data_IF_872710849648
#
_entry.id   IF_872710849648
#
_cell.length_a   1.000
_cell.length_b   1.000
_cell.length_c   1.000
_cell.angle_alpha   90.00
_cell.angle_beta   90.00
_cell.angle_gamma   90.00
#
_symmetry.space_group_name_H-M   'P 1'
#
loop_
_entity.id
_entity.type
_entity.pdbx_description
1 polymer ?
#
# COMPACT_ATOMS: atom_id res chain seq x y z
N UNK A 1 55.12 27.71 6.77
CA UNK A 1 55.17 26.38 7.32
C UNK A 1 54.94 25.64 8.73
N UNK A 2 53.39 26.26 8.66
CA UNK A 2 52.45 25.51 9.07
C UNK A 2 52.65 24.38 10.25
N UNK A 3 51.68 23.88 11.30
CA UNK A 3 50.25 24.27 11.04
C UNK A 3 49.96 24.43 12.51
N UNK A 4 49.28 25.01 12.79
CA UNK A 4 48.24 25.26 14.36
C UNK A 4 47.07 24.39 14.02
N UNK A 5 47.02 22.99 14.73
CA UNK A 5 46.21 22.08 14.65
C UNK A 5 44.97 22.30 15.90
N UNK A 6 44.33 22.89 15.76
CA UNK A 6 43.05 23.13 16.91
C UNK A 6 41.84 21.91 16.65
N UNK A 7 42.30 20.25 17.69
CA UNK A 7 41.36 19.55 17.39
C UNK A 7 40.46 20.16 18.55
N UNK A 8 39.20 21.02 17.30
CA UNK A 8 37.91 20.80 18.74
C UNK A 8 37.01 19.26 18.55
N UNK A 9 37.41 18.42 19.48
CA UNK A 9 36.47 17.48 19.49
C UNK A 9 35.21 17.48 20.58
N UNK A 10 34.80 18.38 19.34
CA UNK A 10 33.05 18.15 20.07
C UNK A 10 32.78 16.68 20.37
N UNK A 11 32.40 16.91 21.73
CA UNK A 11 31.59 15.78 22.57
C UNK A 11 30.11 16.08 22.28
N UNK A 12 30.02 15.16 21.35
CA UNK A 12 28.60 15.41 21.08
C UNK A 12 27.17 15.38 22.61
N UNK A 13 27.80 14.47 23.08
CA UNK A 13 27.50 14.48 25.02
C UNK A 13 27.02 15.77 25.70
N UNK A 14 28.06 17.18 25.18
CA UNK A 14 28.52 17.65 25.63
C UNK A 14 26.97 18.88 25.68
N UNK A 15 27.11 18.54 24.32
CA UNK A 15 26.19 20.16 23.19
C UNK A 15 24.41 20.00 24.04
N UNK A 16 24.07 18.35 23.95
CA UNK A 16 22.62 18.74 24.39
C UNK A 16 22.46 17.70 26.24
N UNK A 17 23.57 18.37 26.46
CA UNK A 17 23.79 18.43 28.35
C UNK A 17 23.87 19.77 28.70
N UNK A 18 23.79 20.93 27.48
CA UNK A 18 24.15 22.41 27.93
C UNK A 18 22.46 23.10 27.69
N UNK A 19 21.60 22.28 26.69
CA UNK A 19 20.42 22.70 26.62
C UNK A 19 19.65 23.02 27.60
N UNK A 20 18.63 23.84 27.89
CA UNK A 20 17.73 23.57 28.30
C UNK A 20 16.67 22.46 28.49
N UNK A 21 16.03 21.91 29.58
CA UNK A 21 14.79 20.92 29.26
C UNK A 21 13.96 20.85 28.42
N UNK A 22 13.49 22.17 28.30
CA UNK A 22 12.47 22.77 27.15
C UNK A 22 12.98 23.22 25.92
N UNK A 23 14.33 22.90 25.94
CA UNK A 23 14.84 23.22 24.37
C UNK A 23 15.05 21.94 23.63
N UNK A 24 15.55 20.99 24.43
CA UNK A 24 15.83 19.59 24.25
C UNK A 24 14.24 19.08 23.49
N UNK A 25 13.41 19.04 24.60
CA UNK A 25 12.18 18.14 24.26
C UNK A 25 11.54 20.04 22.65
N UNK A 26 11.67 20.68 22.21
CA UNK A 26 11.13 21.27 21.27
C UNK A 26 12.12 20.95 20.13
N UNK A 27 13.17 20.63 19.87
CA UNK A 27 14.31 20.26 19.27
C UNK A 27 13.30 18.57 18.42
N UNK A 28 13.61 17.86 19.70
CA UNK A 28 13.23 16.27 19.54
C UNK A 28 11.55 16.64 18.87
N UNK A 29 10.48 17.34 18.95
CA UNK A 29 9.49 17.62 18.59
C UNK A 29 9.11 17.91 17.35
N UNK A 30 10.54 18.39 16.75
CA UNK A 30 10.78 18.69 15.10
C UNK A 30 11.32 17.92 14.44
N UNK A 31 11.61 16.61 15.09
CA UNK A 31 12.43 15.59 14.27
C UNK A 31 11.41 14.52 14.06
N UNK A 32 11.86 13.15 13.72
CA UNK A 32 10.90 11.67 13.12
C UNK A 32 10.95 11.29 14.64
N UNK A 33 9.84 10.41 14.71
CA UNK A 33 9.53 9.62 16.04
C UNK A 33 10.82 8.47 16.26
N UNK A 34 11.16 8.12 14.94
CA UNK A 34 12.27 7.18 14.92
C UNK A 34 13.57 7.89 15.62
N UNK A 35 14.01 8.91 14.89
CA UNK A 35 15.20 10.14 15.36
C UNK A 35 15.00 10.21 17.49
N UNK A 36 13.71 10.37 17.65
CA UNK A 36 13.25 10.61 18.85
C UNK A 36 13.26 9.14 19.77
N UNK A 37 13.23 8.16 18.85
CA UNK A 37 13.43 6.61 19.87
C UNK A 37 14.99 6.77 19.82
N UNK A 38 15.77 6.94 18.57
CA UNK A 38 17.13 6.74 18.81
C UNK A 38 18.29 8.03 19.80
N UNK A 39 17.41 9.14 19.90
CA UNK A 39 18.61 9.53 20.89
C UNK A 39 18.35 9.41 22.66
N UNK A 40 16.63 8.85 22.52
CA UNK A 40 16.09 8.62 23.96
C UNK A 40 17.53 7.62 24.41
N UNK A 41 17.87 6.59 23.57
CA UNK A 41 19.03 5.86 24.15
C UNK A 41 20.58 6.45 24.49
N UNK A 42 20.55 8.14 24.43
CA UNK A 42 22.01 8.23 24.69
C UNK A 42 22.25 8.55 25.93
N UNK A 43 21.09 9.30 26.67
CA UNK A 43 21.49 9.38 28.04
C UNK A 43 20.02 9.53 28.75
N UNK A 44 19.99 9.71 30.10
CA UNK A 44 18.46 9.64 31.34
C UNK A 44 18.10 10.64 30.95
N UNK A 45 18.56 11.85 30.34
CA UNK A 45 18.53 13.38 30.23
C UNK A 45 17.74 13.28 29.18
N UNK A 46 17.64 12.79 28.21
CA UNK A 46 16.92 12.79 26.77
C UNK A 46 16.28 11.74 26.63
N UNK A 47 16.62 10.47 27.23
CA UNK A 47 15.19 9.57 27.55
C UNK A 47 14.17 10.77 28.04
N UNK A 48 14.11 11.02 29.42
CA UNK A 48 12.97 11.74 29.89
C UNK A 48 12.40 12.71 29.22
N UNK A 49 13.49 13.42 28.21
CA UNK A 49 13.17 14.51 27.09
C UNK A 49 12.21 13.89 25.57
N UNK A 50 12.45 13.11 25.45
CA UNK A 50 12.35 12.16 24.59
C UNK A 50 11.09 11.49 24.63
N UNK A 51 10.87 10.75 25.51
CA UNK A 51 9.33 10.03 26.57
C UNK A 51 7.98 11.42 26.88
N UNK A 52 8.46 12.32 26.96
CA UNK A 52 7.68 13.28 27.17
C UNK A 52 6.74 13.90 25.90
N UNK A 53 4.60 13.84 26.66
CA UNK A 53 3.96 13.86 25.59
C UNK A 53 3.92 15.21 25.43
N UNK A 54 4.21 16.31 25.29
CA UNK A 54 4.66 17.49 24.96
C UNK A 54 5.42 16.89 23.39
N UNK A 55 6.31 16.35 23.47
CA UNK A 55 6.99 15.46 21.97
C UNK A 55 6.34 14.66 21.50
N UNK A 56 5.48 13.45 21.55
CA UNK A 56 4.51 12.92 20.82
C UNK A 56 3.21 13.31 20.73
N UNK A 57 2.81 14.57 21.34
CA UNK A 57 1.97 15.26 20.87
C UNK A 57 2.41 15.88 19.21
N UNK A 58 3.45 15.96 18.88
CA UNK A 58 3.66 16.63 17.66
C UNK A 58 3.56 15.34 16.41
N UNK A 59 3.58 14.25 16.84
CA UNK A 59 3.62 13.08 16.10
C UNK A 59 2.33 12.51 15.61
N UNK A 60 1.09 13.16 16.69
CA UNK A 60 -0.16 12.32 16.31
C UNK A 60 -0.53 13.64 15.46
N UNK A 61 -1.26 13.42 14.69
CA UNK A 61 -2.44 14.44 13.41
C UNK A 61 -3.16 14.68 15.05
N UNK A 62 -3.16 16.65 14.14
CA UNK A 62 -4.12 17.34 15.34
C UNK A 62 -5.50 17.21 15.15
N UNK A 63 -6.28 15.85 14.57
CA UNK A 63 -7.91 15.46 14.61
C UNK A 63 -7.47 14.68 14.89
N UNK A 64 -6.59 13.76 15.98
CA UNK A 64 -6.94 12.25 16.24
C UNK A 64 -7.64 11.98 17.51
N UNK A 65 -8.40 12.76 18.17
CA UNK A 65 -9.36 12.40 19.06
C UNK A 65 -10.38 12.43 18.40
N UNK A 66 -10.29 13.41 16.93
CA UNK A 66 -11.71 13.14 16.47
C UNK A 66 -12.24 11.89 16.00
N UNK A 67 -11.21 11.14 15.17
CA UNK A 67 -10.94 10.35 14.62
C UNK A 67 -11.34 8.72 15.64
N UNK A 68 -10.52 9.13 16.89
CA UNK A 68 -10.67 8.06 17.80
C UNK A 68 -12.17 7.83 18.22
N UNK A 69 -12.86 9.34 18.55
CA UNK A 69 -14.13 9.15 18.72
C UNK A 69 -15.31 8.44 17.70
N UNK A 70 -14.47 8.57 16.63
CA UNK A 70 -15.46 7.84 15.52
C UNK A 70 -14.88 6.18 15.16
N UNK A 71 -14.52 5.57 15.86
CA UNK A 71 -13.68 4.50 16.09
C UNK A 71 -15.63 3.15 16.32
N UNK A 72 -15.57 2.31 15.75
CA UNK A 72 -16.26 1.42 15.93
C UNK A 72 -16.15 0.70 17.19
N UNK A 73 -14.97 0.53 17.64
CA UNK A 73 -15.27 -0.17 18.94
C UNK A 73 -13.87 0.63 19.85
N UNK A 74 -14.59 0.78 21.06
CA UNK A 74 -13.51 1.55 21.80
C UNK A 74 -12.34 1.21 21.75
N UNK A 75 -11.04 1.91 21.75
CA UNK A 75 -9.43 1.69 22.00
C UNK A 75 -9.30 2.09 23.55
N UNK A 76 -8.15 0.98 24.02
CA UNK A 76 -7.87 1.15 25.32
C UNK A 76 -7.49 2.86 25.57
N UNK A 77 -7.48 3.19 26.99
CA UNK A 77 -6.50 4.44 28.05
C UNK A 77 -5.16 4.46 28.12
N UNK A 78 -4.49 4.94 27.08
CA UNK A 78 -3.13 5.21 27.65
C UNK A 78 -2.43 6.12 28.45
N UNK A 79 -1.64 5.46 29.26
CA UNK A 79 -0.44 6.46 30.78
C UNK A 79 0.03 7.43 29.28
N UNK A 80 -0.29 7.64 28.07
CA UNK A 80 0.92 8.27 27.46
C UNK A 80 0.87 8.60 26.12
N UNK A 81 0.87 9.65 25.44
CA UNK A 81 0.67 9.56 24.02
C UNK A 81 1.96 8.81 23.36
N UNK A 82 2.77 8.75 23.90
CA UNK A 82 3.44 7.57 22.77
C UNK A 82 3.39 6.48 22.63
N UNK A 83 2.69 5.83 23.72
CA UNK A 83 2.03 4.38 23.87
C UNK A 83 0.67 4.26 23.08
N UNK A 84 -0.16 5.46 22.76
CA UNK A 84 -1.56 5.77 22.07
C UNK A 84 -0.87 5.84 20.34
N UNK A 85 0.14 6.50 20.12
CA UNK A 85 0.67 6.50 19.20
C UNK A 85 1.41 5.18 18.60
N UNK A 86 1.95 4.36 19.23
CA UNK A 86 2.22 2.92 19.23
C UNK A 86 1.58 2.36 18.53
N UNK A 87 0.05 2.10 19.85
CA UNK A 87 -0.83 1.47 19.30
C UNK A 87 -1.26 1.90 17.85
N UNK A 88 -1.33 3.22 17.80
CA UNK A 88 -2.29 3.54 16.33
C UNK A 88 -1.07 3.44 14.82
N UNK A 89 -0.03 2.99 15.04
CA UNK A 89 0.83 2.03 14.31
C UNK A 89 0.80 0.62 14.14
N UNK A 90 0.05 -0.15 15.04
CA UNK A 90 0.27 -0.83 14.83
C UNK A 90 -1.12 -1.89 14.91
N UNK A 91 -1.89 -1.06 15.37
CA UNK A 91 -3.66 -1.49 15.71
C UNK A 91 -4.16 -0.41 14.73
N UNK A 92 -4.46 -1.05 13.48
CA UNK A 92 -5.82 -0.01 12.79
C UNK A 92 -6.92 -0.11 13.32
N UNK A 93 -7.57 0.71 13.39
CA UNK A 93 -8.69 1.34 13.79
C UNK A 93 -10.10 1.27 13.02
N UNK A 94 -11.24 0.82 12.69
CA UNK A 94 -12.15 0.76 11.76
C UNK A 94 -13.32 2.03 12.20
N UNK A 95 -13.53 3.08 11.47
CA UNK A 95 -13.82 4.05 11.26
C UNK A 95 -15.52 4.52 10.07
N UNK A 96 -16.00 4.99 10.64
CA UNK A 96 -16.96 5.42 9.39
C UNK A 96 -17.48 4.22 9.36
N UNK A 97 -18.32 3.82 10.78
CA UNK A 97 -19.67 2.26 10.70
C UNK A 97 -18.66 1.10 9.69
N UNK A 98 -17.12 1.20 9.86
CA UNK A 98 -16.48 0.36 9.72
C UNK A 98 -16.09 0.09 8.43
N UNK A 99 -16.34 1.41 7.10
CA UNK A 99 -15.88 0.98 6.21
C UNK A 99 -14.92 1.63 5.44
N UNK A 100 -13.91 2.09 6.97
CA UNK A 100 -12.48 2.82 6.76
C UNK A 100 -11.76 1.98 7.54
N UNK A 101 -10.27 1.83 7.64
CA UNK A 101 -9.66 1.59 8.51
C UNK A 101 -8.25 3.01 8.92
N UNK A 102 -8.22 3.33 9.97
CA UNK A 102 -7.43 4.10 10.41
C UNK A 102 -6.12 3.78 10.59
N UNK A 103 -5.21 4.28 10.55
CA UNK A 103 -3.31 3.96 11.86
C UNK A 103 -2.51 4.77 10.89
N UNK A 104 -1.51 5.12 11.69
CA UNK A 104 -0.48 6.12 11.79
C UNK A 104 0.84 5.21 11.21
N UNK A 105 1.59 5.80 10.14
CA UNK A 105 2.63 5.34 9.07
C UNK A 105 3.85 5.01 10.65
N UNK A 106 4.19 4.13 10.84
CA UNK A 106 5.52 4.16 11.76
C UNK A 106 6.46 5.03 12.11
N UNK A 107 7.15 5.57 10.80
CA UNK A 107 8.04 6.22 10.40
C UNK A 107 7.80 7.72 10.39
N UNK A 108 6.98 8.23 10.24
CA UNK A 108 6.69 9.43 9.84
C UNK A 108 5.18 10.36 10.85
N UNK A 109 4.54 9.37 11.64
CA UNK A 109 3.15 9.56 11.74
C UNK A 109 2.14 10.42 11.46
N UNK A 110 2.51 10.23 9.96
CA UNK A 110 1.23 10.76 8.96
C UNK A 110 0.41 9.73 8.93
N UNK A 111 -0.88 9.99 8.66
CA UNK A 111 -2.16 9.33 8.55
C UNK A 111 -1.96 8.16 7.56
N UNK A 112 -2.44 7.09 7.53
CA UNK A 112 -2.77 5.76 6.56
C UNK A 112 -4.09 6.20 6.69
N UNK A 113 -4.99 5.34 5.46
CA UNK A 113 -6.31 5.45 5.08
C UNK A 113 -6.46 4.06 4.59
N UNK A 114 -7.50 2.77 4.67
CA UNK A 114 -7.83 1.42 3.91
C UNK A 114 -9.31 2.02 4.13
N UNK A 115 -9.69 2.05 2.20
CA UNK A 115 -11.00 2.05 1.90
C UNK A 115 -11.22 0.63 1.85
N UNK A 116 -12.58 -0.22 2.50
CA UNK A 116 -12.67 -1.13 2.32
C UNK A 116 -13.39 -1.14 1.60
N UNK A 117 -14.25 -2.84 0.88
CA UNK A 117 -14.76 -2.68 -0.44
C UNK A 117 -16.42 -2.07 -0.42
N UNK A 118 -16.55 -1.90 0.91
CA UNK A 118 -18.12 -1.32 1.20
C UNK A 118 -18.19 0.20 0.84
N UNK A 119 -17.12 0.47 0.62
CA UNK A 119 -16.46 2.30 0.53
C UNK A 119 -15.76 2.32 -0.64
N UNK A 120 -15.62 1.70 -1.86
CA UNK A 120 -15.97 1.48 -3.44
C UNK A 120 -16.25 1.57 -3.88
N UNK A 121 -16.85 2.33 -5.38
CA UNK A 121 -17.47 2.26 -6.15
C UNK A 121 -17.43 1.16 -6.80
N UNK A 122 -17.62 -0.08 -7.26
CA UNK A 122 -17.69 -1.43 -7.82
C UNK A 122 -18.64 -1.45 -8.84
N UNK A 123 -18.32 -1.81 -10.23
CA UNK A 123 -19.00 -1.62 -10.95
C UNK A 123 -20.25 -3.07 -10.94
N UNK A 124 -21.25 -2.99 -11.28
CA UNK A 124 -22.52 -3.58 -10.73
C UNK A 124 -22.31 -4.79 -9.98
N UNK A 125 -22.50 -4.02 -8.60
CA UNK A 125 -22.90 -4.14 -7.32
C UNK A 125 -24.35 -4.82 -7.32
N UNK A 126 -24.31 -5.87 -7.78
CA UNK A 126 -26.36 -6.41 -7.23
C UNK A 126 -25.53 -7.96 -7.15
N UNK A 127 -26.25 -8.21 -6.69
CA UNK A 127 -26.21 -9.48 -5.65
C UNK A 127 -26.15 -10.66 -6.80
N UNK A 128 -26.11 -10.57 -8.17
CA UNK A 128 -26.16 -11.57 -9.19
C UNK A 128 -24.91 -11.77 -9.46
N UNK A 129 -23.65 -10.59 -9.19
CA UNK A 129 -22.39 -10.41 -9.48
C UNK A 129 -21.47 -10.55 -8.58
N UNK A 130 -21.89 -9.81 -7.64
CA UNK A 130 -20.63 -9.32 -6.74
C UNK A 130 -21.11 -10.18 -5.28
N UNK A 131 -21.09 -10.76 -4.26
CA UNK A 131 -20.83 -11.31 -2.98
C UNK A 131 -20.71 -10.77 -1.87
N UNK A 132 -21.19 -10.31 -0.63
CA UNK A 132 -20.23 -9.84 0.33
C UNK A 132 -20.44 -11.49 1.13
N UNK A 133 -19.12 -11.28 1.57
CA UNK A 133 -18.37 -12.19 2.16
C UNK A 133 -17.48 -11.97 3.29
N UNK A 134 -17.86 -12.62 4.61
CA UNK A 134 -17.05 -12.59 5.92
C UNK A 134 -15.32 -13.66 5.76
N UNK A 135 -14.71 -12.43 5.85
CA UNK A 135 -13.19 -13.46 5.86
C UNK A 135 -12.25 -13.64 7.51
N UNK A 136 -11.92 -14.03 8.24
CA UNK A 136 -11.34 -14.13 8.96
C UNK A 136 -10.01 -13.46 9.59
N UNK A 137 -9.30 -13.42 8.07
CA UNK A 137 -7.76 -13.00 7.68
C UNK A 137 -7.95 -11.51 7.35
N UNK A 138 -9.79 -10.84 6.85
CA UNK A 138 -9.97 -9.39 6.42
C UNK A 138 -9.76 -8.45 7.42
N UNK A 139 -9.28 -7.17 7.40
CA UNK A 139 -9.45 -6.41 8.45
C UNK A 139 -11.12 -5.47 8.73
N UNK A 140 -11.81 -6.22 7.59
CA UNK A 140 -13.25 -5.52 7.46
C UNK A 140 -14.27 -6.83 7.93
N UNK A 141 -15.34 -6.31 8.36
CA UNK A 141 -16.59 -7.51 8.51
C UNK A 141 -16.81 -8.10 7.00
N UNK A 142 -16.80 -7.60 6.37
CA UNK A 142 -17.35 -8.10 4.92
C UNK A 142 -16.72 -7.29 3.61
N UNK A 143 -15.72 -8.37 2.90
CA UNK A 143 -15.30 -7.87 1.86
C UNK A 143 -16.09 -8.67 0.29
N UNK A 144 -16.17 -7.99 -1.04
CA UNK A 144 -16.41 -8.64 -2.24
C UNK A 144 -15.79 -9.28 -3.09
N UNK A 145 -16.58 -10.64 -3.00
CA UNK A 145 -16.66 -11.38 -3.78
C UNK A 145 -17.11 -11.36 -5.18
N UNK A 146 -16.55 -11.62 -6.35
CA UNK A 146 -16.46 -11.66 -7.72
C UNK A 146 -16.80 -12.52 -8.06
N UNK A 147 -18.05 -13.06 -8.60
CA UNK A 147 -18.62 -14.55 -8.79
C UNK A 147 -18.92 -14.45 -10.53
N UNK A 148 -19.23 -13.80 -11.27
CA UNK A 148 -19.46 -13.51 -12.23
C UNK A 148 -19.49 -12.29 -12.86
N UNK A 149 -18.24 -11.53 -13.47
CA UNK A 149 -18.22 -10.09 -14.15
C UNK A 149 -17.67 -10.04 -15.50
N UNK A 150 -18.04 -9.72 -16.78
CA UNK A 150 -17.28 -9.06 -17.99
C UNK A 150 -16.65 -7.73 -18.02
N UNK A 151 -16.92 -6.77 -16.71
CA UNK A 151 -16.16 -5.30 -16.66
C UNK A 151 -15.45 -5.56 -15.20
N UNK A 152 -14.59 -5.37 -15.10
CA UNK A 152 -13.70 -4.96 -13.85
C UNK A 152 -13.92 -3.47 -14.05
N UNK A 153 -14.45 -2.63 -13.29
CA UNK A 153 -14.15 -1.34 -13.00
C UNK A 153 -15.03 -0.84 -11.32
N UNK A 154 -13.50 0.10 -10.58
CA UNK A 154 -13.85 -0.35 -9.26
C UNK A 154 -12.71 1.29 -9.07
N UNK A 155 -13.50 2.13 -8.43
CA UNK A 155 -13.34 3.50 -8.21
C UNK A 155 -13.16 3.48 -6.56
N UNK A 156 -12.60 4.08 -6.46
CA UNK A 156 -12.47 4.82 -4.30
C UNK A 156 -11.88 6.23 -4.46
N UNK A 157 -12.52 6.73 -3.89
CA UNK A 157 -12.13 8.55 -3.81
C UNK A 157 -11.95 8.98 -1.92
N UNK A 158 -11.12 9.53 -1.68
CA UNK A 158 -11.10 10.36 -0.47
C UNK A 158 -10.57 11.66 -0.84
N UNK A 159 -11.04 12.49 0.11
CA UNK A 159 -10.87 14.06 0.32
C UNK A 159 -9.33 14.49 0.80
N UNK A 160 -8.62 15.02 -0.23
CA UNK A 160 -6.87 15.25 0.28
C UNK A 160 -7.44 16.02 1.65
N UNK A 161 -8.38 16.72 2.33
CA UNK A 161 -7.76 17.12 3.61
C UNK A 161 -7.98 16.08 4.48
N UNK A 162 -8.74 15.43 4.55
CA UNK A 162 -8.87 14.00 5.53
C UNK A 162 -7.33 13.64 6.04
N UNK A 163 -6.29 13.57 4.74
CA UNK A 163 -5.01 12.77 4.63
C UNK A 163 -4.33 14.27 5.55
N UNK A 164 -2.89 13.36 5.72
CA UNK A 164 -2.35 14.03 6.43
C UNK A 164 -1.40 15.46 5.51
N UNK A 165 -1.35 16.99 5.04
CA UNK A 165 -1.15 17.60 4.25
C UNK A 165 0.38 17.55 3.61
N UNK A 166 0.69 18.66 2.49
CA UNK A 166 1.88 18.26 2.07
C UNK A 166 3.30 17.01 2.11
N UNK A 167 2.04 16.16 1.76
CA UNK A 167 2.47 14.83 1.66
C UNK A 167 2.32 13.72 0.34
N UNK A 168 3.41 13.28 0.27
CA UNK A 168 3.59 12.52 -0.81
C UNK A 168 2.90 10.99 -0.71
N UNK A 169 1.55 10.22 -0.73
CA UNK A 169 0.89 9.31 -0.59
C UNK A 169 0.90 8.20 -1.86
N UNK A 170 0.62 6.76 -1.71
CA UNK A 170 0.31 6.04 -2.71
C UNK A 170 -0.55 5.29 -2.55
N UNK A 171 -1.41 4.76 -3.45
CA UNK A 171 -2.35 3.88 -2.94
C UNK A 171 -2.40 2.30 -3.87
N UNK A 172 -3.20 1.84 -3.20
CA UNK A 172 -2.45 0.43 -3.37
C UNK A 172 -3.82 -0.53 -3.25
N UNK A 173 -3.98 -1.63 -4.66
CA UNK A 173 -5.31 -2.08 -4.09
C UNK A 173 -5.00 -3.36 -3.76
N UNK A 174 -6.10 -3.73 -2.72
CA UNK A 174 -5.32 -4.99 -1.85
C UNK A 174 -6.96 -6.13 -2.15
N UNK A 175 -6.43 -7.36 -2.38
CA UNK A 175 -7.17 -8.01 -2.82
C UNK A 175 -6.42 -9.67 -2.74
N UNK A 176 -7.29 -10.88 -3.03
CA UNK A 176 -6.64 -12.30 -3.12
C UNK A 176 -7.44 -13.13 -4.59
N UNK A 177 -6.92 -13.88 -4.51
CA UNK A 177 -7.85 -14.84 -6.04
C UNK A 177 -7.60 -16.18 -5.78
N UNK A 178 -8.82 -16.56 -5.82
CA UNK A 178 -9.60 -17.68 -5.56
C UNK A 178 -9.07 -18.77 -7.01
N UNK A 179 -8.85 -18.50 -7.89
CA UNK A 179 -8.34 -19.31 -8.70
C UNK A 179 -7.48 -18.24 -9.35
N UNK A 180 -5.88 -18.43 -9.35
CA UNK A 180 -5.49 -17.76 -10.69
C UNK A 180 -5.27 -17.73 -12.21
N UNK A 181 -5.99 -18.76 -12.31
CA UNK A 181 -5.98 -19.33 -13.77
C UNK A 181 -6.80 -18.18 -14.61
N UNK A 182 -7.65 -17.98 -13.91
CA UNK A 182 -8.84 -16.77 -15.02
C UNK A 182 -8.04 -15.37 -15.16
N UNK A 183 -6.86 -15.06 -14.21
CA UNK A 183 -6.32 -13.61 -14.33
C UNK A 183 -4.56 -13.74 -14.97
N UNK A 184 -4.00 -15.02 -15.22
CA UNK A 184 -2.69 -14.70 -15.24
C UNK A 184 -2.31 -14.06 -16.04
N UNK A 185 -2.97 -13.46 -17.71
CA UNK A 185 -2.36 -12.84 -18.40
C UNK A 185 -2.66 -11.66 -19.25
N UNK A 186 -3.60 -11.00 -18.24
CA UNK A 186 -4.19 -9.84 -18.51
C UNK A 186 -4.09 -8.40 -17.68
N UNK A 187 -3.64 -7.54 -18.17
CA UNK A 187 -3.30 -6.33 -17.62
C UNK A 187 -4.84 -5.78 -17.17
N UNK A 188 -4.67 -4.79 -15.77
CA UNK A 188 -6.13 -3.76 -15.66
C UNK A 188 -5.81 -2.23 -16.16
N UNK A 189 -5.96 -1.58 -16.23
CA UNK A 189 -5.56 -0.04 -16.58
C UNK A 189 -5.91 0.35 -15.03
N UNK A 190 -4.94 0.93 -14.11
CA UNK A 190 -4.43 1.79 -12.82
C UNK A 190 -4.20 3.48 -12.90
N UNK A 191 -4.90 3.98 -12.09
CA UNK A 191 -4.82 5.57 -12.17
C UNK A 191 -5.31 6.03 -10.69
N UNK A 192 -4.52 7.15 -10.72
CA UNK A 192 -4.87 7.98 -9.49
C UNK A 192 -4.61 9.69 -9.44
N UNK A 193 -5.24 10.43 -8.78
CA UNK A 193 -5.27 11.34 -9.42
C UNK A 193 -6.47 12.56 -8.47
N UNK A 194 -6.44 13.11 -8.95
CA UNK A 194 -7.56 14.63 -8.48
C UNK A 194 -8.35 14.44 -10.01
N UNK A 195 -9.77 13.91 -8.79
CA UNK A 195 -11.26 14.14 -9.26
C UNK A 195 -11.44 14.92 -10.60
N UNK A 196 -11.85 14.60 -11.70
CA UNK A 196 -12.19 15.86 -12.39
C UNK A 196 -10.77 15.87 -14.22
N UNK A 197 -9.44 15.84 -13.23
CA UNK A 197 -8.56 15.97 -14.10
C UNK A 197 -7.74 14.65 -14.92
N UNK A 198 -7.67 14.39 -15.87
CA UNK A 198 -7.11 13.69 -17.17
C UNK A 198 -6.20 12.90 -15.98
N UNK A 199 -6.14 11.43 -15.82
CA UNK A 199 -5.53 10.73 -15.25
C UNK A 199 -4.23 10.58 -15.59
N UNK A 200 -3.08 9.82 -15.48
CA UNK A 200 -2.30 8.99 -16.20
C UNK A 200 -2.52 7.85 -16.01
N UNK A 201 -2.81 6.75 -16.99
CA UNK A 201 -3.33 5.60 -16.80
C UNK A 201 -1.91 4.49 -17.32
N UNK A 202 -1.34 3.58 -16.16
CA UNK A 202 -1.06 2.74 -15.85
C UNK A 202 -0.92 1.27 -16.61
N UNK A 203 -0.60 0.53 -16.83
CA UNK A 203 -1.10 -1.29 -16.51
C UNK A 203 -0.38 -1.84 -15.20
N UNK A 204 -1.60 -2.95 -14.95
CA UNK A 204 -1.14 -3.54 -13.77
C UNK A 204 -1.64 -5.03 -13.83
N UNK A 205 -0.45 -6.06 -13.57
CA UNK A 205 -1.01 -7.58 -13.77
C UNK A 205 -1.78 -8.04 -12.20
N UNK A 206 -2.60 -8.79 -12.31
CA UNK A 206 -3.22 -9.40 -10.71
C UNK A 206 -2.34 -10.26 -10.27
N UNK A 207 -1.52 -11.53 -11.08
CA UNK A 207 -1.51 -12.46 -10.93
C UNK A 207 -0.09 -12.38 -10.62
N UNK A 208 0.82 -12.75 -9.73
CA UNK A 208 1.81 -12.78 -9.04
C UNK A 208 2.68 -14.16 -10.52
N UNK A 209 4.06 -13.27 -11.10
CA UNK A 209 4.44 -14.32 -11.76
C UNK A 209 5.17 -15.23 -10.90
N UNK A 210 4.67 -16.64 -10.90
CA UNK A 210 5.45 -17.82 -10.86
C UNK A 210 6.66 -18.16 -11.11
N UNK A 211 7.98 -17.11 -10.87
CA UNK A 211 9.05 -17.59 -11.28
C UNK A 211 9.48 -19.34 -11.45
N UNK A 212 9.36 -19.83 -12.67
CA UNK A 212 9.84 -20.84 -13.01
C UNK A 212 11.01 -21.55 -11.99
N UNK A 213 10.91 -22.55 -11.58
CA UNK A 213 12.15 -23.36 -10.72
C UNK A 213 13.15 -23.13 -12.08
N UNK A 214 14.33 -22.65 -11.64
CA UNK A 214 15.55 -23.15 -12.26
C UNK A 214 15.93 -24.50 -11.95
N UNK A 215 15.28 -25.42 -13.12
CA UNK A 215 16.12 -26.94 -13.54
C UNK A 215 17.17 -26.69 -13.72
N UNK A 216 17.96 -26.90 -12.86
CA UNK A 216 19.51 -27.21 -12.05
C UNK A 216 18.95 -29.05 -12.19
N UNK A 217 19.18 -29.30 -13.79
CA UNK A 217 19.44 -30.45 -13.87
C UNK A 217 20.30 -31.60 -13.38
N UNK A 218 20.26 -32.23 -12.06
CA UNK A 218 21.22 -33.03 -11.38
C UNK A 218 20.45 -34.54 -11.63
N UNK A 219 20.10 -35.32 -12.77
CA UNK A 219 20.03 -37.07 -13.10
C UNK A 219 20.75 -37.10 -12.08
N UNK A 220 20.01 -38.15 -11.24
CA UNK A 220 20.63 -39.14 -10.52
C UNK A 220 18.92 -40.31 -10.52
N UNK A 221 19.31 -41.24 -11.27
CA UNK A 221 18.78 -42.46 -12.04
C UNK A 221 18.35 -43.49 -10.47
N UNK A 222 17.10 -43.45 -11.17
CA UNK A 222 16.51 -45.53 -10.10
C UNK A 222 15.91 -45.04 -9.03
N UNK A 223 14.68 -45.61 -8.57
CA UNK A 223 13.58 -46.59 -9.59
C UNK A 223 12.20 -46.57 -8.09
N UNK A 224 11.22 -46.67 -8.86
CA UNK A 224 9.71 -47.10 -8.27
C UNK A 224 8.65 -46.22 -8.12
N UNK A 225 7.99 -47.26 -9.20
CA UNK A 225 7.10 -47.12 -9.30
C UNK A 225 5.60 -46.65 -8.89
N UNK A 226 5.03 -45.65 -9.08
CA UNK A 226 3.27 -45.23 -9.07
C UNK A 226 3.26 -44.31 -9.54
N UNK A 227 1.89 -44.71 -10.74
CA UNK A 227 0.93 -43.95 -11.77
C UNK A 227 0.62 -42.07 -11.10
N UNK A 228 1.70 -41.34 -11.43
CA UNK A 228 1.24 -40.42 -11.27
C UNK A 228 -0.01 -40.10 -12.35
N UNK A 229 -1.08 -39.27 -12.01
CA UNK A 229 -2.19 -38.89 -13.18
C UNK A 229 -1.24 -37.85 -14.45
N UNK A 230 -1.03 -38.30 -15.44
CA UNK A 230 -1.00 -37.36 -16.24
C UNK A 230 -1.43 -35.84 -16.17
N UNK A 231 -0.75 -34.99 -16.09
CA UNK A 231 -0.79 -33.41 -16.80
C UNK A 231 -1.41 -33.27 -17.20
N UNK A 232 -3.11 -33.24 -17.16
CA UNK A 232 -3.99 -32.42 -18.50
C UNK A 232 -3.07 -31.60 -19.28
N UNK A 233 -2.90 -31.78 -20.22
CA UNK A 233 -1.41 -31.24 -21.78
C UNK A 233 -2.69 -29.85 -21.29
N UNK A 234 -2.76 -28.88 -21.09
CA UNK A 234 -2.62 -27.40 -21.32
C UNK A 234 -2.12 -27.39 -22.77
N UNK A 235 -2.61 -27.03 -23.94
CA UNK A 235 -2.16 -27.26 -25.09
C UNK A 235 -1.28 -26.56 -25.25
N UNK A 236 -0.03 -26.32 -26.42
CA UNK A 236 1.27 -25.62 -26.13
C UNK A 236 0.56 -24.29 -27.46
N UNK A 237 -0.27 -24.85 -28.01
CA UNK A 237 -0.63 -24.07 -29.20
C UNK A 237 -1.58 -23.03 -28.17
N UNK A 238 -2.15 -23.07 -26.92
CA UNK A 238 -2.57 -22.21 -26.17
C UNK A 238 -1.56 -21.10 -26.02
N UNK A 239 -0.78 -21.27 -25.18
CA UNK A 239 0.19 -20.78 -24.40
C UNK A 239 0.71 -19.82 -25.25
N UNK A 240 1.42 -20.23 -26.99
CA UNK A 240 1.65 -19.82 -28.19
C UNK A 240 0.58 -18.89 -28.60
N UNK A 241 -0.71 -18.83 -28.56
CA UNK A 241 -1.49 -17.69 -28.90
C UNK A 241 -2.03 -17.18 -27.73
N UNK A 242 -1.34 -17.22 -26.49
CA UNK A 242 -1.76 -16.04 -25.45
C UNK A 242 0.08 -15.33 -25.55
N UNK A 243 0.69 -15.48 -25.91
CA UNK A 243 1.97 -14.91 -25.92
C UNK A 243 2.66 -14.25 -26.84
N UNK A 244 1.64 -14.55 -27.90
CA UNK A 244 1.81 -13.61 -29.31
C UNK A 244 0.08 -12.46 -29.22
N UNK A 245 -0.95 -12.83 -28.16
CA UNK A 245 -1.80 -11.81 -28.07
C UNK A 245 -0.88 -10.74 -27.01
N UNK A 246 -0.05 -11.62 -26.08
CA UNK A 246 0.45 -10.56 -25.03
C UNK A 246 1.51 -9.78 -25.68
N UNK A 247 2.41 -9.84 -27.11
CA UNK A 247 2.97 -9.63 -28.04
C UNK A 247 1.85 -8.04 -28.66
N UNK A 248 1.27 -8.87 -29.15
CA UNK A 248 0.57 -7.51 -29.51
C UNK A 248 -0.29 -6.75 -28.88
N UNK A 249 -0.44 -7.30 -27.74
CA UNK A 249 -1.04 -5.90 -26.67
C UNK A 249 0.40 -4.85 -26.40
N UNK A 250 1.68 -5.48 -26.04
CA UNK A 250 2.48 -4.81 -25.78
C UNK A 250 2.79 -3.94 -27.08
N UNK A 251 2.93 -4.51 -28.22
CA UNK A 251 3.16 -3.68 -29.67
C UNK A 251 2.57 -2.78 -29.57
N UNK A 252 1.13 -2.39 -29.42
CA UNK A 252 0.14 -1.74 -29.36
C UNK A 252 0.09 -0.21 -28.50
N UNK A 253 0.74 -1.39 -27.54
CA UNK A 253 0.77 -0.55 -26.86
C UNK A 253 2.42 0.72 -26.63
N UNK A 254 3.47 0.11 -27.14
CA UNK A 254 4.41 0.50 -27.85
C UNK A 254 4.13 1.74 -28.57
N UNK A 255 3.15 1.32 -29.29
CA UNK A 255 3.09 2.75 -30.62
C UNK A 255 2.75 3.74 -29.92
N UNK A 256 1.81 3.42 -28.62
CA UNK A 256 1.64 5.33 -27.75
C UNK A 256 2.24 5.96 -27.24
N UNK A 257 3.63 5.57 -27.41
CA UNK A 257 4.46 5.47 -26.54
C UNK A 257 5.10 7.21 -26.73
N UNK A 258 5.20 8.26 -26.57
CA UNK A 258 6.20 9.07 -27.19
C UNK A 258 7.31 8.80 -27.18
N UNK A 259 8.57 8.95 -28.17
CA UNK A 259 10.09 8.48 -28.58
C UNK A 259 11.09 9.39 -27.08
N UNK A 260 10.58 10.34 -26.09
CA UNK A 260 10.98 11.02 -25.24
C UNK A 260 11.01 10.06 -23.72
N UNK A 261 10.50 8.99 -23.79
CA UNK A 261 10.25 7.90 -22.34
C UNK A 261 11.23 7.88 -22.24
N UNK A 262 12.65 8.17 -21.51
CA UNK A 262 13.80 7.41 -21.48
C UNK A 262 13.56 6.36 -19.80
N UNK A 263 12.23 6.10 -19.54
CA UNK A 263 11.86 4.94 -18.77
C UNK A 263 12.15 3.25 -18.98
N UNK A 264 12.74 2.86 -18.55
CA UNK A 264 13.16 1.07 -18.51
C UNK A 264 11.35 0.68 -18.55
N UNK A 265 10.87 -0.16 -19.70
CA UNK A 265 9.22 -0.74 -19.39
C UNK A 265 8.68 -1.07 -17.93
N UNK A 266 9.94 -1.60 -17.12
CA UNK A 266 9.77 -2.27 -16.17
C UNK A 266 8.68 -0.72 -15.15
N UNK A 267 9.04 0.27 -15.51
CA UNK A 267 8.12 1.56 -14.94
C UNK A 267 6.65 1.57 -15.46
N UNK A 268 6.47 1.00 -16.50
CA UNK A 268 5.08 1.54 -17.22
C UNK A 268 4.00 0.18 -16.61
N UNK A 269 4.33 -0.99 -16.29
CA UNK A 269 3.74 -2.46 -15.77
C UNK A 269 4.12 -2.41 -14.23
N UNK A 270 2.47 -2.21 -13.78
CA UNK A 270 2.74 -2.68 -12.23
C UNK A 270 2.75 -3.83 -12.37
N UNK A 271 3.15 -4.91 -10.89
CA UNK A 271 3.57 -6.40 -10.49
C UNK A 271 2.61 -6.47 -9.18
N UNK A 272 1.76 -7.45 -9.17
CA UNK A 272 1.58 -7.46 -7.76
C UNK A 272 2.21 -8.39 -6.51
N UNK A 273 2.59 -7.78 -5.33
CA UNK A 273 3.21 -8.38 -4.42
C UNK A 273 2.20 -8.90 -3.18
N UNK A 274 2.69 -10.51 -2.93
CA UNK A 274 2.17 -10.90 -1.80
C UNK A 274 2.69 -9.97 -0.67
N UNK A 275 1.49 -10.12 0.31
CA UNK A 275 1.78 -9.08 1.69
C UNK A 275 2.39 -10.20 2.80
N UNK A 276 2.36 -10.00 4.19
CA UNK A 276 2.50 -10.67 5.14
C UNK A 276 1.45 -11.19 5.75
N UNK A 277 -0.01 -10.88 5.53
CA UNK A 277 -1.13 -11.05 5.83
C UNK A 277 -1.55 -11.64 4.58
N UNK A 278 -0.98 -12.61 3.55
CA UNK A 278 -1.64 -13.22 2.96
C UNK A 278 -2.36 -12.46 1.69
N UNK A 279 -2.97 -11.38 1.59
CA UNK A 279 -3.25 -10.72 0.74
C UNK A 279 -2.42 -9.97 -0.45
N UNK A 280 -2.86 -10.05 -1.76
CA UNK A 280 -1.91 -8.99 -2.82
C UNK A 280 -2.42 -7.69 -2.57
N UNK A 281 -1.35 -7.29 -2.89
CA UNK A 281 -1.52 -5.49 -3.32
C UNK A 281 -0.92 -5.47 -4.30
N UNK A 282 -0.93 -4.17 -5.50
CA UNK A 282 -0.67 -3.65 -6.61
C UNK A 282 -1.02 -2.06 -6.61
N UNK A 283 0.38 -1.20 -7.41
CA UNK A 283 -0.06 0.09 -6.64
C UNK A 283 -0.81 0.66 -7.78
N UNK A 284 -1.71 1.53 -7.60
CA UNK A 284 -2.30 2.31 -8.25
C UNK A 284 -1.79 3.05 -8.79
N UNK A 285 -0.92 4.19 -7.74
CA UNK A 285 -0.41 5.50 -8.31
C UNK A 285 -0.11 6.14 -7.04
N UNK A 286 0.15 7.52 -7.37
CA UNK A 286 0.79 8.54 -6.60
C UNK A 286 0.46 9.77 -6.81
N UNK A 287 0.11 10.55 -5.33
CA UNK A 287 -0.53 11.44 -5.29
C UNK A 287 0.63 12.30 -4.51
N UNK A 288 0.35 13.51 -4.41
CA UNK A 288 0.45 15.01 -3.15
C UNK A 288 -0.79 15.80 -2.88
N UNK A 289 -0.77 15.71 -1.56
CA UNK A 289 -1.65 16.49 -0.73
C UNK A 289 -1.29 18.15 -0.65
N UNK A 290 -1.59 18.41 -1.58
CA UNK A 290 -1.42 20.12 -1.33
C UNK A 290 -2.46 21.15 -1.56
N UNK A 291 -3.80 21.01 -1.60
CA UNK A 291 -5.15 21.30 -1.69
C UNK A 291 -5.84 20.60 -0.95
N UNK A 292 -6.32 20.76 0.52
CA UNK A 292 -7.60 19.98 1.21
C UNK A 292 -8.73 20.04 0.67
N UNK A 293 -9.25 20.93 -0.12
CA UNK A 293 -9.99 20.98 -0.97
C UNK A 293 -10.72 19.60 -1.84
N UNK A 294 -9.22 18.94 -2.29
CA UNK A 294 -8.72 18.10 -3.55
C UNK A 294 -9.92 16.93 -3.47
N UNK A 295 -10.35 16.62 -4.46
CA UNK A 295 -10.82 14.63 -4.48
C UNK A 295 -10.39 14.34 -4.80
N UNK A 296 -9.17 13.04 -4.18
CA UNK A 296 -8.10 11.98 -4.57
C UNK A 296 -9.07 10.90 -5.20
N UNK A 297 -9.14 10.26 -6.55
CA UNK A 297 -9.58 9.58 -7.56
C UNK A 297 -8.51 8.21 -7.31
N UNK A 298 -9.07 6.96 -7.45
CA UNK A 298 -8.49 5.77 -7.53
C UNK A 298 -8.81 4.78 -8.35
N UNK A 299 -8.66 4.72 -9.28
CA UNK A 299 -9.60 3.57 -10.41
C UNK A 299 -8.24 1.98 -10.49
N UNK A 300 -9.26 1.45 -10.93
CA UNK A 300 -8.89 0.21 -11.37
C UNK A 300 -10.15 -0.23 -12.27
N UNK A 301 -9.57 -0.28 -13.44
CA UNK A 301 -10.23 -0.79 -14.41
C UNK A 301 -9.87 -1.65 -15.79
N UNK A 302 -11.10 -2.89 -16.53
CA UNK A 302 -10.50 -3.22 -17.68
C UNK A 302 -10.07 -2.41 -18.89
N UNK A 303 -9.19 -3.45 -19.28
CA UNK A 303 -8.68 -2.99 -20.59
C UNK A 303 -9.76 -2.83 -21.80
N UNK A 304 -10.74 -2.15 -22.73
CA UNK A 304 -11.64 -2.06 -23.27
C UNK A 304 -11.99 -3.18 -24.19
N UNK A 305 -10.38 -4.28 -24.79
CA UNK A 305 -10.38 -4.95 -25.53
C UNK A 305 -10.33 -6.37 -24.84
N UNK A 306 -10.14 -6.14 -23.64
CA UNK A 306 -10.13 -8.04 -22.49
C UNK A 306 -10.91 -7.90 -21.71
N UNK A 307 -12.21 -7.73 -22.27
CA UNK A 307 -13.98 -8.14 -22.20
C UNK A 307 -14.20 -10.10 -21.66
N UNK A 308 -13.53 -10.59 -20.74
CA UNK A 308 -14.02 -11.85 -20.48
C UNK A 308 -14.11 -12.25 -19.31
N UNK A 309 -15.14 -13.14 -18.85
CA UNK A 309 -15.59 -13.46 -17.84
C UNK A 309 -14.13 -14.17 -16.63
N UNK A 310 -14.46 -13.07 -15.26
CA UNK A 310 -13.64 -13.29 -14.60
C UNK A 310 -14.21 -13.25 -13.11
N UNK A 311 -13.53 -14.63 -12.98
CA UNK A 311 -14.69 -15.19 -11.13
C UNK A 311 -13.48 -15.19 -10.28
N UNK A 312 -13.49 -15.17 -9.02
CA UNK A 312 -13.10 -15.27 -8.38
C UNK A 312 -12.00 -14.44 -7.34
N UNK A 313 -12.10 -12.84 -7.67
CA UNK A 313 -11.48 -11.62 -6.91
C UNK A 313 -11.88 -11.59 -5.62
N UNK A 314 -11.39 -11.33 -5.02
CA UNK A 314 -12.03 -11.15 -3.46
C UNK A 314 -11.44 -9.73 -3.16
N UNK A 315 -12.07 -8.33 -2.95
CA UNK A 315 -11.90 -7.42 -2.78
C UNK A 315 -11.67 -6.92 -1.71
N UNK A 316 -10.41 -7.06 -0.81
CA UNK A 316 -10.25 -6.25 0.31
C UNK A 316 -10.46 -4.61 0.08
N UNK A 317 -9.92 -3.87 -0.84
CA UNK A 317 -10.45 -2.54 -0.66
C UNK A 317 -8.97 -1.64 -1.57
N UNK A 318 -8.69 -0.88 -0.85
CA UNK A 318 -7.57 0.22 -1.54
C UNK A 318 -7.15 1.10 0.20
N UNK A 319 -5.76 0.47 0.08
CA UNK A 319 -4.89 1.15 1.36
C UNK A 319 -4.19 2.58 0.32
N UNK A 320 -3.74 3.51 1.29
CA UNK A 320 -3.58 4.65 1.16
C UNK A 320 -2.56 5.16 2.29
N UNK A 321 -1.10 4.83 2.19
CA UNK A 321 -0.23 4.97 2.57
C UNK A 321 0.80 6.71 1.69
N UNK A 322 1.37 6.91 3.30
CA UNK A 322 2.65 7.99 2.65
C UNK A 322 3.65 7.33 1.95
N UNK A 323 4.45 7.87 1.05
CA UNK A 323 5.53 7.54 0.44
C UNK A 323 6.81 8.75 1.09
N UNK A 324 7.51 7.74 1.98
CA UNK A 324 9.02 8.53 2.82
C UNK A 324 9.48 9.07 1.32
N UNK A 325 9.70 10.45 1.23
CA UNK A 325 10.14 11.32 0.50
C UNK A 325 11.94 11.74 0.76
#
# INVERSE_FOLDING_TARGET
MSNFEMEIGVNWNCVFSLLPYDCTGKILALTSPVDVCRVSLVSKSLQSAADSDSVWEKFLPSDYESIISGSVNPIPDFASKKELYVYLCHNPILINEGRKCFSLDKWSGKKCYFLGGRNLNISWDTPKYLKWISLPDSRFPEVAKLDYDWCLDIQGTIRAGVLSPRTSYAAYFVYKLKNESEFHLRPVNVSVGIFGVKLETRLAFLVPVKDRPQHRNHIDAEDVSEPKPKPEQLDDDFEESIAEKYRRLLDRLWQHIPENATGSVRSIVQRPKLRDDGWLEVELGEFYTENEEDCIEMNLNEVDDCAFLKKGLIIEGIEIRPRMG
#
